data_IF_187347167178
#
_entry.id   IF_187347167178
#
_cell.length_a   1.000
_cell.length_b   1.000
_cell.length_c   1.000
_cell.angle_alpha   90.00
_cell.angle_beta   90.00
_cell.angle_gamma   90.00
#
_symmetry.space_group_name_H-M   'P 1'
#
loop_
_entity.id
_entity.type
_entity.pdbx_description
1 polymer ?
#
# COMPACT_ATOMS: atom_id res chain seq x y z
N UNK A 1 -5.53 -1.46 2.10
CA UNK A 1 -4.62 -1.31 3.49
C UNK A 1 -3.12 -2.04 3.32
N UNK A 2 -2.39 -1.35 3.75
CA UNK A 2 -0.89 -1.79 3.98
C UNK A 2 -0.66 -1.85 5.60
N UNK A 3 -0.13 -2.77 5.83
CA UNK A 3 -0.36 -2.92 7.30
C UNK A 3 1.56 -3.04 7.33
N UNK A 4 2.18 -2.39 8.78
CA UNK A 4 3.70 -2.14 9.03
C UNK A 4 4.34 -3.89 9.80
N UNK A 5 5.16 -4.01 10.09
CA UNK A 5 5.14 -5.27 10.94
C UNK A 5 5.11 -4.66 12.64
N UNK A 6 5.08 -3.46 13.03
CA UNK A 6 4.59 -2.93 14.49
C UNK A 6 4.30 -1.90 14.72
N UNK A 7 4.54 -1.14 15.72
CA UNK A 7 4.04 -0.10 16.46
C UNK A 7 5.60 1.21 16.46
N UNK A 8 6.77 0.66 15.82
CA UNK A 8 7.67 1.17 15.41
C UNK A 8 7.93 2.00 14.32
N UNK A 9 7.47 1.22 13.48
CA UNK A 9 7.46 1.16 12.19
C UNK A 9 7.07 2.38 11.61
N UNK A 10 7.98 3.35 10.85
CA UNK A 10 7.93 4.43 10.10
C UNK A 10 6.19 4.96 9.33
N UNK A 11 5.59 5.20 9.64
CA UNK A 11 4.74 5.10 8.59
C UNK A 11 4.67 6.27 7.75
N UNK A 12 5.67 6.95 8.14
CA UNK A 12 5.62 8.56 6.87
C UNK A 12 6.46 7.70 5.84
N UNK A 13 7.67 6.89 6.31
CA UNK A 13 8.55 6.39 5.11
C UNK A 13 7.89 5.19 4.44
N UNK A 14 7.16 4.28 4.68
CA UNK A 14 6.28 3.43 4.58
C UNK A 14 4.86 4.20 4.04
N UNK A 15 4.24 5.10 4.11
CA UNK A 15 3.81 6.25 3.11
C UNK A 15 4.74 6.62 1.75
N UNK A 16 5.97 6.84 1.75
CA UNK A 16 6.21 7.25 0.68
C UNK A 16 6.79 5.96 -0.30
N UNK A 17 7.23 4.52 0.12
CA UNK A 17 6.99 3.94 -0.42
C UNK A 17 5.83 4.07 -1.26
N UNK A 18 4.90 3.24 -0.47
CA UNK A 18 3.87 2.89 -1.47
C UNK A 18 3.69 3.63 -2.66
N UNK A 19 4.00 5.18 -2.52
CA UNK A 19 3.80 6.43 -2.99
C UNK A 19 5.12 5.98 -4.38
N UNK A 20 5.83 5.90 -4.54
CA UNK A 20 7.25 5.78 -4.64
C UNK A 20 6.98 4.41 -5.97
N UNK A 21 6.28 3.97 -6.09
CA UNK A 21 6.00 3.07 -7.16
C UNK A 21 5.17 3.89 -8.22
N UNK A 22 5.99 3.42 -9.33
CA UNK A 22 5.21 4.16 -10.56
C UNK A 22 5.18 3.36 -11.81
N UNK A 23 3.94 2.93 -12.00
CA UNK A 23 3.46 2.01 -13.38
C UNK A 23 2.85 3.12 -14.29
N UNK A 24 2.62 2.26 -15.81
CA UNK A 24 1.66 3.58 -16.39
C UNK A 24 0.40 2.80 -16.52
N UNK A 25 -0.73 4.10 -15.56
CA UNK A 25 -1.82 3.47 -15.60
C UNK A 25 -2.00 3.40 -14.32
N UNK A 26 -0.93 3.21 -13.12
CA UNK A 26 -1.30 3.70 -11.48
C UNK A 26 -1.07 5.04 -11.39
N UNK A 27 -2.39 5.19 -10.75
CA UNK A 27 -2.48 6.56 -9.44
C UNK A 27 -3.12 6.38 -8.08
N UNK A 28 -2.19 6.89 -7.48
CA UNK A 28 -2.36 6.98 -6.13
C UNK A 28 -3.35 7.93 -5.28
N UNK A 29 -4.07 7.66 -4.65
CA UNK A 29 -4.86 8.55 -4.28
C UNK A 29 -5.11 9.28 -2.84
N UNK A 30 -5.97 9.47 -2.31
CA UNK A 30 -5.87 10.12 -0.76
C UNK A 30 -5.72 8.75 0.35
N UNK A 31 -4.85 8.92 1.79
CA UNK A 31 -4.67 8.15 1.89
C UNK A 31 -5.10 8.65 3.82
N UNK A 32 -4.96 7.59 4.69
CA UNK A 32 -5.21 7.94 6.18
C UNK A 32 -4.33 6.76 6.80
N UNK A 33 -3.86 6.99 8.15
CA UNK A 33 -4.11 6.06 9.27
C UNK A 33 -5.10 5.67 10.16
N UNK A 34 -5.11 4.38 10.20
CA UNK A 34 -6.23 4.04 10.55
C UNK A 34 -5.48 2.75 11.91
N UNK A 35 -5.87 2.95 13.36
CA UNK A 35 -5.51 2.55 13.98
C UNK A 35 -6.05 1.24 14.16
N UNK A 36 -5.30 -0.42 14.54
CA UNK A 36 -5.49 -1.76 14.63
C UNK A 36 -5.98 -2.00 15.49
N UNK A 37 -4.82 -1.30 16.97
CA UNK A 37 -4.90 -1.71 18.78
C UNK A 37 -3.27 -1.88 18.58
N UNK A 38 -3.49 -1.66 19.73
CA UNK A 38 -1.57 -1.93 20.51
C UNK A 38 -1.17 -1.02 20.33
N UNK A 39 -1.28 0.43 19.88
CA UNK A 39 -0.04 1.44 19.15
C UNK A 39 0.10 1.39 17.26
N UNK A 40 -0.39 0.04 17.01
CA UNK A 40 -0.26 -0.32 15.59
C UNK A 40 -1.12 0.53 14.57
N UNK A 41 -0.92 0.99 13.58
CA UNK A 41 -1.62 1.79 12.75
C UNK A 41 -1.53 0.93 11.02
N UNK A 42 -2.24 0.74 10.81
CA UNK A 42 -2.06 0.82 8.85
C UNK A 42 -2.27 2.02 8.43
N UNK A 43 -1.50 1.89 7.41
CA UNK A 43 -1.73 2.84 5.81
C UNK A 43 -3.13 2.64 4.77
N UNK A 44 -4.16 3.04 4.77
CA UNK A 44 -5.67 2.95 3.96
C UNK A 44 -4.96 3.74 3.55
N UNK A 45 -4.81 3.34 1.81
CA UNK A 45 -4.23 3.81 0.19
C UNK A 45 -5.16 3.94 -0.70
N UNK A 46 -6.30 4.77 -1.39
CA UNK A 46 -6.97 4.63 -2.38
C UNK A 46 -6.07 5.02 -3.67
N UNK A 47 -6.03 3.87 -4.54
CA UNK A 47 -5.43 3.85 -6.15
C UNK A 47 -6.79 3.76 -6.96
N UNK A 48 -6.19 3.95 -8.63
CA UNK A 48 -6.94 3.70 -9.77
C UNK A 48 -6.39 3.41 -10.91
N UNK A 49 -6.41 2.62 -11.72
CA UNK A 49 -5.82 1.46 -12.66
C UNK A 49 -6.12 1.44 -13.66
N UNK A 50 -5.21 1.33 -14.94
CA UNK A 50 -6.22 0.59 -16.01
C UNK A 50 -5.91 -0.37 -16.06
N UNK A 51 -6.77 -1.22 -16.13
CA UNK A 51 -6.98 -2.80 -16.07
C UNK A 51 -6.15 -3.60 -17.14
N UNK A 52 -6.07 -2.96 -18.30
CA UNK A 52 -5.04 -3.33 -18.75
C UNK A 52 -3.86 -3.53 -18.65
N UNK A 53 -3.46 -2.61 -18.16
CA UNK A 53 -1.69 -2.19 -17.88
C UNK A 53 -1.50 -2.37 -16.11
N UNK A 54 -2.13 -2.67 -15.64
CA UNK A 54 -1.88 -2.94 -13.86
C UNK A 54 -2.48 -4.40 -13.12
N UNK A 55 -2.50 -4.80 -13.07
CA UNK A 55 -2.61 -6.16 -12.21
C UNK A 55 -2.60 -5.86 -10.93
N UNK A 56 -3.28 -6.24 -9.69
CA UNK A 56 -3.34 -5.11 -8.54
C UNK A 56 -2.23 -6.56 -7.61
N UNK A 57 -2.50 -7.72 -7.85
CA UNK A 57 -1.59 -8.90 -7.32
C UNK A 57 -0.14 -8.49 -7.63
N UNK A 58 0.12 -8.47 -8.80
CA UNK A 58 1.50 -7.82 -9.00
C UNK A 58 2.25 -6.64 -8.41
N UNK A 59 1.26 -5.35 -8.51
CA UNK A 59 1.22 -4.38 -7.62
C UNK A 59 1.69 -4.69 -6.52
N UNK A 60 1.27 -5.75 -5.61
CA UNK A 60 1.17 -5.94 -4.49
C UNK A 60 2.69 -6.65 -4.41
N UNK A 61 2.64 -7.89 -4.88
CA UNK A 61 3.79 -9.21 -5.30
C UNK A 61 5.10 -8.60 -5.07
N UNK A 62 5.40 -7.60 -6.56
CA UNK A 62 6.22 -7.34 -6.67
C UNK A 62 7.05 -5.69 -6.42
N UNK A 63 6.13 -5.56 -5.73
CA UNK A 63 6.67 -3.85 -5.34
C UNK A 63 6.12 -3.72 -3.64
N UNK A 64 5.36 -4.20 -3.49
CA UNK A 64 4.67 -3.37 -2.22
C UNK A 64 4.81 -4.55 -0.99
N UNK A 65 5.49 -5.67 -1.40
CA UNK A 65 6.11 -6.67 -0.19
C UNK A 65 6.93 -7.17 -1.02
N UNK A 66 7.60 -6.83 -1.62
CA UNK A 66 9.31 -7.08 -2.17
C UNK A 66 10.41 -6.02 -1.75
N UNK A 67 11.34 -6.35 -1.59
CA UNK A 67 12.25 -5.47 -1.32
C UNK A 67 12.95 -4.11 -2.17
N UNK A 68 12.52 -3.13 -1.65
CA UNK A 68 13.12 -2.69 -0.03
C UNK A 68 11.71 -2.41 0.56
N UNK A 69 11.06 -2.49 0.51
CA UNK A 69 9.49 -1.93 0.45
C UNK A 69 8.85 -3.26 1.64
N UNK A 70 9.33 -4.02 2.13
CA UNK A 70 8.91 -5.31 2.85
C UNK A 70 9.72 -4.83 4.33
N UNK A 71 10.99 -4.48 4.54
CA UNK A 71 11.36 -3.58 5.50
C UNK A 71 10.50 -2.96 6.02
N UNK A 72 9.42 -2.12 5.89
CA UNK A 72 8.60 -1.53 6.90
C UNK A 72 7.15 -2.12 6.19
N UNK A 73 6.84 -3.01 4.92
CA UNK A 73 5.11 -3.27 4.74
C UNK A 73 5.52 -4.42 5.11
N UNK A 74 4.83 -5.04 6.40
CA UNK A 74 4.49 -6.82 5.94
C UNK A 74 3.31 -7.43 5.00
N UNK A 75 2.32 -6.71 4.86
CA UNK A 75 1.25 -7.47 4.30
C UNK A 75 -0.04 -6.20 3.30
N UNK A 76 -0.23 -6.11 2.31
CA UNK A 76 -1.51 -5.66 1.62
C UNK A 76 -2.56 -6.14 1.94
N UNK A 77 -4.08 -5.83 2.00
CA UNK A 77 -5.37 -6.40 1.74
C UNK A 77 -5.97 -5.65 1.03
N UNK A 78 -7.16 -5.80 0.05
CA UNK A 78 -8.00 -5.15 -0.74
C UNK A 78 -9.04 -4.82 0.05
N UNK A 79 -9.29 -3.53 0.47
CA UNK A 79 -10.55 -3.54 1.43
C UNK A 79 -11.62 -3.50 0.19
N UNK A 80 -11.84 -2.83 -0.97
CA UNK A 80 -13.23 -2.89 -2.01
C UNK A 80 -12.13 -2.22 -3.11
N UNK A 81 -13.37 -2.83 -4.01
CA UNK A 81 -12.41 -2.36 -5.46
C UNK A 81 -13.90 -2.42 -5.97
N UNK A 82 -14.41 -0.88 -7.01
CA UNK A 82 -15.34 -0.51 -7.47
C UNK A 82 -14.86 -0.51 -9.03
N UNK A 83 -15.85 -0.93 -10.18
CA UNK A 83 -14.86 -0.23 -11.37
C UNK A 83 -15.92 1.17 -11.89
N UNK A 84 -15.04 2.59 -12.33
CA UNK A 84 -15.60 3.67 -12.75
C UNK A 84 -15.41 3.98 -14.19
#
# INVERSE_FOLDING_TARGET
DVKPWDDETDMQKLEAEVRSVKIEGLLWGASKLVPVGYGIKKLQIMLTIVDDLVSVDNLIEDYLTAEPANEHIQSCDIVAFNKI
#
